data_IF_883187674583
#
_entry.id   IF_883187674583
#
_cell.length_a   1.000
_cell.length_b   1.000
_cell.length_c   1.000
_cell.angle_alpha   90.00
_cell.angle_beta   90.00
_cell.angle_gamma   90.00
#
_symmetry.space_group_name_H-M   'P 1'
#
loop_
_entity.id
_entity.type
_entity.pdbx_description
1 polymer ?
#
# COMPACT_ATOMS: atom_id res chain seq x y z
N UNK A 1 4.74 -20.47 10.41
CA UNK A 1 5.50 -21.18 9.84
C UNK A 1 6.45 -20.19 8.97
N UNK A 2 7.90 -20.33 9.33
CA UNK A 2 8.74 -20.24 8.18
C UNK A 2 8.82 -20.59 6.88
N UNK A 3 7.68 -21.18 6.47
CA UNK A 3 7.80 -20.96 5.29
C UNK A 3 5.91 -21.50 5.24
N UNK A 4 4.86 -20.97 4.40
CA UNK A 4 3.64 -21.11 4.40
C UNK A 4 3.33 -22.39 2.77
N UNK A 5 4.26 -22.12 1.88
CA UNK A 5 4.06 -23.41 1.05
C UNK A 5 4.15 -24.65 2.14
N UNK A 6 5.16 -24.75 2.74
CA UNK A 6 5.49 -26.55 3.30
C UNK A 6 4.16 -26.81 3.69
N UNK A 7 3.19 -25.40 4.70
CA UNK A 7 2.50 -25.91 5.39
C UNK A 7 1.32 -26.65 4.70
N UNK A 8 1.39 -25.99 3.25
CA UNK A 8 0.31 -26.28 1.99
C UNK A 8 0.47 -27.93 1.41
N UNK A 9 2.01 -28.14 1.21
CA UNK A 9 2.45 -29.23 0.96
C UNK A 9 2.05 -30.08 1.72
N UNK A 10 2.48 -30.05 2.94
CA UNK A 10 2.53 -31.28 4.20
C UNK A 10 0.99 -31.77 4.07
N UNK A 11 -0.08 -30.59 4.09
CA UNK A 11 -1.60 -30.66 3.98
C UNK A 11 -2.07 -31.69 3.03
N UNK A 12 -1.84 -31.18 1.97
CA UNK A 12 -1.51 -31.96 0.89
C UNK A 12 -1.63 -33.39 0.59
N UNK A 13 0.07 -33.65 1.06
CA UNK A 13 0.48 -34.93 1.02
C UNK A 13 -0.32 -36.22 2.16
N UNK A 14 -0.61 -35.24 3.77
CA UNK A 14 -1.34 -36.03 4.37
C UNK A 14 -2.82 -36.36 3.24
N UNK A 15 -3.48 -35.43 2.75
CA UNK A 15 -4.77 -35.81 2.38
C UNK A 15 -4.41 -37.09 1.14
N UNK A 16 -3.64 -36.68 0.77
CA UNK A 16 -3.18 -37.97 -0.34
C UNK A 16 -2.67 -39.42 0.13
N UNK A 17 -2.25 -39.27 1.32
CA UNK A 17 -2.02 -40.64 2.10
C UNK A 17 -3.25 -41.18 2.90
N UNK A 18 -4.21 -40.28 3.23
CA UNK A 18 -5.59 -40.29 4.14
C UNK A 18 -6.57 -41.37 3.08
N UNK A 19 -5.84 -41.19 1.40
CA UNK A 19 -6.90 -41.73 0.09
C UNK A 19 -6.14 -42.80 -0.26
N UNK A 20 -5.16 -43.33 0.25
CA UNK A 20 -4.08 -44.17 -0.52
C UNK A 20 -3.48 -44.03 -1.79
N UNK A 21 -3.47 -42.45 -1.90
CA UNK A 21 -2.23 -42.37 -3.49
C UNK A 21 -1.24 -41.00 -2.86
N UNK A 22 -0.64 -41.21 -3.96
CA UNK A 22 0.56 -40.14 -3.87
C UNK A 22 0.00 -38.74 -3.98
N UNK A 23 0.85 -37.58 -3.95
CA UNK A 23 0.47 -36.54 -3.97
C UNK A 23 0.51 -35.97 -5.70
N UNK A 24 1.53 -36.44 -6.85
CA UNK A 24 0.79 -36.31 -8.13
C UNK A 24 -0.53 -36.64 -8.35
N UNK A 25 -1.13 -38.20 -7.83
CA UNK A 25 -1.93 -39.02 -8.11
C UNK A 25 -2.88 -38.06 -7.22
N UNK A 26 -3.09 -37.00 -6.17
CA UNK A 26 -4.12 -36.46 -5.61
C UNK A 26 -4.73 -35.01 -6.57
N UNK A 27 -3.50 -34.53 -7.21
CA UNK A 27 -3.43 -32.93 -8.22
C UNK A 27 -4.00 -33.80 -9.61
N UNK A 28 -4.01 -34.37 -10.25
CA UNK A 28 -3.88 -35.15 -11.20
C UNK A 28 -5.73 -36.07 -11.16
N UNK A 29 -6.54 -35.75 -9.92
CA UNK A 29 -7.87 -36.15 -10.06
C UNK A 29 -8.27 -35.15 -9.41
N UNK A 30 -7.91 -34.01 -9.03
CA UNK A 30 -8.38 -32.47 -8.96
C UNK A 30 -8.90 -31.77 -10.00
N UNK A 31 -9.98 -30.88 -9.57
CA UNK A 31 -10.33 -30.42 -10.54
C UNK A 31 -9.91 -29.03 -10.79
N UNK A 32 -10.05 -28.50 -9.13
CA UNK A 32 -9.67 -27.40 -8.93
C UNK A 32 -8.57 -27.63 -7.33
N UNK A 33 -7.86 -27.01 -7.14
CA UNK A 33 -7.21 -26.38 -5.98
C UNK A 33 -7.77 -24.84 -5.18
N UNK A 34 -8.28 -24.62 -4.52
CA UNK A 34 -8.59 -23.53 -3.44
C UNK A 34 -7.83 -23.35 -1.94
N UNK A 35 -7.11 -22.30 -2.01
CA UNK A 35 -6.41 -22.70 -1.28
C UNK A 35 -6.59 -20.79 -0.78
N UNK A 36 -6.79 -21.08 0.55
CA UNK A 36 -6.89 -19.39 0.97
C UNK A 36 -6.51 -18.95 2.41
N UNK A 37 -5.68 -17.84 2.16
CA UNK A 37 -4.88 -17.49 3.74
C UNK A 37 -5.37 -16.54 4.15
N UNK A 38 -4.87 -16.39 6.04
CA UNK A 38 -4.55 -14.97 6.36
C UNK A 38 -3.69 -13.77 6.77
N UNK A 39 -2.41 -14.66 5.60
CA UNK A 39 -1.37 -14.09 5.94
C UNK A 39 -0.73 -12.99 5.74
N UNK A 40 -1.74 -12.05 4.68
CA UNK A 40 -1.52 -10.33 4.75
C UNK A 40 -2.09 -9.67 5.73
N UNK A 41 -3.32 -10.35 6.74
CA UNK A 41 -4.15 -9.59 8.02
C UNK A 41 -3.02 -9.63 9.02
N UNK A 42 -1.98 -10.99 8.88
CA UNK A 42 -1.98 -11.50 10.53
C UNK A 42 -0.13 -10.55 9.93
N UNK A 43 0.21 -10.39 8.94
CA UNK A 43 1.84 -9.22 8.59
C UNK A 43 1.17 -7.91 8.85
N UNK A 44 -0.36 -7.85 8.84
CA UNK A 44 -0.99 -6.22 9.02
C UNK A 44 -0.60 -6.45 10.78
N UNK A 45 -1.09 -7.35 11.52
CA UNK A 45 -1.54 -7.31 13.08
C UNK A 45 -0.48 -7.08 14.13
N UNK A 46 0.42 -7.59 12.93
CA UNK A 46 1.64 -8.16 13.92
C UNK A 46 2.47 -7.13 13.11
N UNK A 47 2.78 -6.18 12.43
CA UNK A 47 3.50 -5.02 12.30
C UNK A 47 4.68 -5.51 11.30
N UNK A 48 4.49 -6.62 10.69
CA UNK A 48 5.27 -7.57 9.79
C UNK A 48 5.19 -6.89 8.51
N UNK A 49 4.87 -5.56 8.00
CA UNK A 49 4.76 -4.95 6.60
C UNK A 49 6.25 -4.41 6.10
N UNK A 50 6.07 -4.02 5.00
CA UNK A 50 7.67 -3.40 4.36
C UNK A 50 7.08 -1.97 4.76
N UNK A 51 8.47 -1.48 4.72
CA UNK A 51 8.75 -0.17 5.70
C UNK A 51 8.15 1.01 4.57
N UNK A 52 7.00 1.66 4.47
CA UNK A 52 6.66 2.13 3.08
C UNK A 52 6.38 3.63 3.50
N UNK A 53 6.48 3.87 2.57
CA UNK A 53 6.64 5.37 2.47
C UNK A 53 5.21 6.28 1.81
N UNK A 54 4.80 7.27 2.19
CA UNK A 54 3.25 7.73 1.41
C UNK A 54 4.15 9.15 0.98
N UNK A 55 3.64 9.11 -0.72
CA UNK A 55 3.19 10.30 -1.43
C UNK A 55 1.72 11.51 -1.30
N UNK A 56 2.05 11.96 -0.55
CA UNK A 56 0.53 13.19 -1.04
C UNK A 56 0.57 14.39 -1.22
N UNK A 57 -0.55 15.19 -1.90
CA UNK A 57 -0.17 16.58 -1.89
C UNK A 57 0.04 17.35 -1.01
N UNK A 58 1.07 18.61 -1.60
CA UNK A 58 1.13 19.57 -0.36
C UNK A 58 0.42 20.15 0.12
N UNK A 59 0.19 20.01 1.54
CA UNK A 59 -0.53 20.76 3.03
C UNK A 59 -1.63 19.83 3.04
N UNK A 60 -1.72 18.28 2.94
CA UNK A 60 -2.39 17.29 3.34
C UNK A 60 -1.43 15.73 4.01
N UNK A 61 -0.37 16.31 4.44
CA UNK A 61 0.62 14.92 5.13
C UNK A 61 -0.11 14.41 6.25
N UNK A 62 -0.98 14.78 7.08
CA UNK A 62 -1.37 14.44 8.29
C UNK A 62 -2.85 13.70 7.53
N UNK A 63 -2.97 13.36 6.54
CA UNK A 63 -3.91 12.55 6.13
C UNK A 63 -4.49 11.15 6.91
N UNK A 64 -3.11 10.28 7.41
CA UNK A 64 -3.29 9.64 7.98
C UNK A 64 -3.33 9.57 9.47
N UNK A 65 -2.85 10.37 9.79
CA UNK A 65 -3.45 10.92 10.95
C UNK A 65 -4.38 11.66 11.68
N UNK A 66 -4.97 12.60 10.72
CA UNK A 66 -6.69 13.04 11.29
C UNK A 66 -7.33 12.37 10.80
N UNK A 67 -7.66 11.30 9.89
CA UNK A 67 -8.09 10.30 9.49
C UNK A 67 -9.50 11.25 8.87
N UNK A 68 -10.62 10.57 8.91
CA UNK A 68 -12.04 10.78 8.85
C UNK A 68 -12.45 11.80 9.76
N UNK A 69 -12.35 11.70 11.40
CA UNK A 69 -12.69 11.99 12.17
C UNK A 69 -11.98 12.80 13.10
N UNK A 70 -10.95 12.64 13.21
CA UNK A 70 -9.39 13.06 13.73
C UNK A 70 -9.46 12.05 15.22
N UNK A 71 -9.79 13.04 16.52
CA UNK A 71 -10.04 12.27 18.10
C UNK A 71 -11.21 11.60 18.06
N UNK A 72 -10.99 10.19 18.50
CA UNK A 72 -12.06 9.46 19.22
C UNK A 72 -12.78 10.29 20.45
N UNK A 73 -12.29 11.17 21.38
CA UNK A 73 -12.65 11.80 22.00
C UNK A 73 -12.37 13.53 22.02
N UNK A 74 -12.77 14.43 21.15
CA UNK A 74 -12.69 15.58 20.23
C UNK A 74 -11.71 16.85 21.31
N UNK A 75 -12.87 16.54 22.47
CA UNK A 75 -12.84 17.73 23.65
C UNK A 75 -11.72 17.42 24.26
N UNK A 76 -11.59 16.44 24.36
CA UNK A 76 -10.24 15.61 25.40
C UNK A 76 -8.44 15.92 24.80
N UNK A 77 -7.86 16.69 24.95
CA UNK A 77 -6.73 17.65 24.26
C UNK A 77 -5.71 16.37 24.90
N UNK A 78 -5.46 15.13 26.24
CA UNK A 78 -4.65 14.52 26.58
C UNK A 78 -4.76 13.17 26.10
N UNK A 79 -6.15 13.10 24.52
CA UNK A 79 -5.52 12.18 24.29
C UNK A 79 -4.85 11.87 23.26
N UNK A 80 -4.07 11.34 22.45
CA UNK A 80 -3.13 11.42 21.82
C UNK A 80 -3.95 10.47 20.21
N UNK A 81 -3.85 11.31 19.03
CA UNK A 81 -4.70 11.08 18.16
C UNK A 81 -4.02 9.44 17.93
N UNK A 82 -4.84 8.48 17.49
CA UNK A 82 -3.96 7.00 16.78
C UNK A 82 -2.98 7.04 16.44
N UNK A 83 -1.96 6.21 15.82
CA UNK A 83 -0.86 6.26 15.27
C UNK A 83 -1.21 5.81 14.37
N UNK A 84 -0.65 6.83 13.12
CA UNK A 84 -0.70 6.79 11.81
C UNK A 84 -0.25 5.07 11.51
N UNK A 85 -0.45 4.64 9.80
CA UNK A 85 -0.27 3.78 9.61
C UNK A 85 1.17 3.72 8.78
N UNK A 86 1.27 4.26 8.20
CA UNK A 86 2.83 5.31 7.89
C UNK A 86 3.32 6.06 8.71
N UNK A 87 4.06 6.60 9.21
CA UNK A 87 4.83 7.53 10.22
C UNK A 87 4.88 8.54 9.61
N UNK A 88 4.44 9.50 10.21
CA UNK A 88 4.68 11.23 9.83
C UNK A 88 5.76 11.44 8.95
N UNK A 89 6.72 11.17 9.73
CA UNK A 89 8.62 11.01 8.98
C UNK A 89 8.74 10.53 7.69
N UNK A 90 7.89 9.88 7.51
CA UNK A 90 7.70 8.59 5.91
C UNK A 90 6.57 9.47 5.42
N UNK A 91 5.94 10.19 5.70
CA UNK A 91 5.35 11.01 4.77
C UNK A 91 5.57 12.01 4.16
N UNK A 92 5.46 12.44 2.45
CA UNK A 92 6.29 13.28 1.62
C UNK A 92 5.25 14.43 0.97
N UNK A 93 5.43 15.50 0.88
CA UNK A 93 4.79 16.51 0.29
C UNK A 93 4.90 16.33 -1.52
N UNK A 94 4.16 16.55 -2.26
CA UNK A 94 4.08 16.39 -3.89
C UNK A 94 3.80 17.91 -3.81
N UNK A 95 4.56 18.57 -4.48
CA UNK A 95 4.00 20.15 -4.62
C UNK A 95 3.30 19.32 -6.19
N UNK A 96 1.83 19.89 -5.97
CA UNK A 96 0.88 19.79 -7.39
C UNK A 96 -0.20 20.00 -6.37
N UNK A 97 -1.32 20.06 -7.86
CA UNK A 97 -2.68 20.52 -7.27
C UNK A 97 -4.01 20.20 -8.27
N UNK A 98 -4.80 18.49 -8.16
CA UNK A 98 -5.95 18.99 -9.07
C UNK A 98 -7.03 19.36 -8.52
N UNK A 99 -8.54 20.22 -9.24
CA UNK A 99 -9.54 20.51 -8.76
C UNK A 99 -10.49 19.02 -8.64
N UNK A 100 -11.59 19.35 -8.18
CA UNK A 100 -12.60 18.65 -8.02
C UNK A 100 -13.56 18.29 -9.12
N UNK A 101 -13.02 19.30 -10.20
CA UNK A 101 -13.34 18.91 -12.25
C UNK A 101 -12.28 18.48 -12.78
N UNK A 102 -11.28 18.03 -12.11
CA UNK A 102 -9.88 17.53 -12.71
C UNK A 102 -9.18 18.58 -13.41
N UNK A 103 -9.44 19.80 -13.29
CA UNK A 103 -8.35 20.91 -13.63
C UNK A 103 -6.94 21.39 -12.92
N UNK A 104 -6.38 21.17 -13.46
CA UNK A 104 -4.94 21.47 -12.78
C UNK A 104 -4.79 23.22 -12.39
N UNK A 105 -4.62 23.01 -11.10
CA UNK A 105 -4.43 24.51 -10.40
C UNK A 105 -3.30 24.75 -10.20
N UNK A 106 -2.73 23.88 -9.44
CA UNK A 106 -0.96 24.08 -9.83
C UNK A 106 -0.17 22.50 -10.45
N UNK A 107 0.73 23.07 -11.33
CA UNK A 107 1.43 21.53 -12.08
C UNK A 107 2.24 20.60 -11.10
N UNK A 108 2.20 19.49 -11.67
CA UNK A 108 2.98 18.41 -10.14
C UNK A 108 4.43 19.30 -11.38
N UNK A 109 4.88 19.47 -10.05
CA UNK A 109 7.11 19.77 -9.68
C UNK A 109 7.55 18.27 -9.91
N UNK A 110 8.10 17.97 -10.76
CA UNK A 110 9.01 16.84 -10.65
C UNK A 110 10.28 16.83 -10.70
N UNK A 111 11.02 18.19 -10.41
CA UNK A 111 11.87 18.40 -9.43
C UNK A 111 11.74 18.09 -8.16
N UNK A 112 10.64 18.57 -7.55
CA UNK A 112 10.81 18.19 -5.53
C UNK A 112 10.63 16.67 -6.23
N UNK A 113 9.84 15.64 -6.73
CA UNK A 113 9.12 14.58 -6.89
C UNK A 113 10.94 13.60 -6.75
N UNK A 114 11.80 14.37 -7.84
CA UNK A 114 13.20 13.48 -8.29
C UNK A 114 13.87 13.82 -6.50
N UNK A 115 13.81 14.94 -6.04
CA UNK A 115 14.36 15.05 -4.78
C UNK A 115 13.59 14.05 -3.72
N UNK A 116 11.99 14.01 -3.59
CA UNK A 116 11.33 12.57 -2.65
C UNK A 116 12.05 11.56 -2.90
N UNK A 117 11.92 11.05 -4.45
CA UNK A 117 12.78 9.73 -4.58
C UNK A 117 14.25 9.50 -3.98
N UNK A 118 14.77 10.87 -3.86
CA UNK A 118 16.36 10.41 -3.33
C UNK A 118 16.57 10.23 -1.77
N UNK A 119 15.25 11.20 -1.10
CA UNK A 119 15.21 10.68 0.48
C UNK A 119 14.71 9.49 0.66
N UNK A 120 13.80 8.73 -0.25
CA UNK A 120 13.29 7.83 -0.29
C UNK A 120 14.04 6.59 0.05
N UNK A 121 15.50 6.69 -1.10
CA UNK A 121 16.25 5.83 -1.07
C UNK A 121 17.25 5.98 0.34
N UNK A 122 17.67 6.88 0.75
CA UNK A 122 18.44 7.48 1.70
C UNK A 122 17.54 6.46 2.87
N UNK A 123 16.36 6.35 3.02
CA UNK A 123 15.73 6.17 4.25
C UNK A 123 15.52 4.57 4.29
N UNK A 124 15.51 4.10 3.25
CA UNK A 124 16.06 2.49 2.65
C UNK A 124 14.05 2.38 2.69
N UNK A 125 13.14 2.68 2.18
CA UNK A 125 12.18 2.54 1.67
C UNK A 125 11.96 1.13 1.07
N UNK A 126 11.09 0.28 1.85
CA UNK A 126 10.63 -0.92 0.80
C UNK A 126 9.69 -1.04 0.03
N UNK A 127 8.45 0.30 0.34
CA UNK A 127 7.71 0.33 -0.55
C UNK A 127 6.80 2.12 -0.53
N UNK A 128 5.88 2.04 -1.52
CA UNK A 128 6.09 3.29 -2.09
C UNK A 128 4.03 3.54 -2.30
N UNK A 129 3.60 4.25 -1.48
CA UNK A 129 2.37 4.64 -1.65
C UNK A 129 2.08 5.83 -1.92
N UNK A 130 1.25 6.50 -2.70
CA UNK A 130 1.12 7.34 -3.52
C UNK A 130 -0.73 7.61 -3.56
N UNK A 131 -0.97 8.99 -3.64
CA UNK A 131 -2.61 9.36 -2.72
C UNK A 131 -2.32 10.43 -3.16
N UNK A 132 -2.83 11.12 -4.62
CA UNK A 132 -2.82 12.96 -4.60
C UNK A 132 -4.31 13.14 -4.74
N UNK A 133 -4.63 14.57 -4.50
CA UNK A 133 -5.80 14.47 -4.36
C UNK A 133 -6.93 15.02 -5.28
N UNK A 134 -7.83 14.81 -6.09
CA UNK A 134 -8.52 14.55 -7.36
C UNK A 134 -8.16 13.84 -8.20
N UNK A 135 -7.19 12.69 -8.11
CA UNK A 135 -6.43 12.10 -8.79
C UNK A 135 -7.30 10.85 -9.41
N UNK A 136 -8.79 10.77 -8.25
CA UNK A 136 -9.89 10.20 -9.28
C UNK A 136 -10.98 11.25 -10.49
N UNK A 137 -10.55 12.31 -10.71
CA UNK A 137 -11.01 13.29 -11.31
C UNK A 137 -9.93 13.32 -12.50
N UNK A 138 -8.74 13.55 -12.36
CA UNK A 138 -7.77 13.40 -13.41
C UNK A 138 -6.72 12.62 -12.66
N UNK A 139 -5.85 11.64 -13.12
CA UNK A 139 -5.06 10.92 -12.89
C UNK A 139 -3.49 11.13 -13.21
N UNK A 140 -3.22 12.64 -14.09
CA UNK A 140 -2.38 12.77 -14.81
C UNK A 140 -1.06 13.08 -13.79
N UNK A 141 -1.63 13.43 -12.76
CA UNK A 141 -0.14 13.84 -11.61
C UNK A 141 0.26 12.70 -11.04
N UNK A 142 -0.58 11.56 -10.54
CA UNK A 142 -0.41 10.84 -9.92
C UNK A 142 0.17 9.55 -10.66
N UNK A 143 0.14 9.19 -11.94
CA UNK A 143 0.34 8.38 -12.87
C UNK A 143 1.65 8.51 -13.40
N UNK A 144 1.95 9.95 -13.98
CA UNK A 144 3.42 10.38 -13.69
C UNK A 144 4.15 10.10 -12.67
N UNK A 145 3.78 10.92 -11.43
CA UNK A 145 4.84 10.33 -10.12
C UNK A 145 4.92 8.54 -10.66
N UNK A 146 4.48 8.18 -10.39
CA UNK A 146 4.35 6.04 -10.54
C UNK A 146 5.58 6.16 -12.08
N UNK A 147 5.50 6.77 -13.37
CA UNK A 147 6.37 6.84 -13.75
C UNK A 147 8.17 7.43 -13.30
N UNK A 148 7.82 8.51 -12.59
CA UNK A 148 9.04 8.78 -12.23
C UNK A 148 9.89 8.03 -10.93
N UNK A 149 8.94 7.40 -10.23
CA UNK A 149 9.22 5.95 -9.47
C UNK A 149 9.55 4.87 -10.16
N UNK A 150 9.18 4.52 -10.95
CA UNK A 150 9.54 3.12 -12.03
C UNK A 150 10.94 3.62 -12.47
N UNK A 151 11.46 4.85 -13.14
CA UNK A 151 12.69 5.48 -13.82
C UNK A 151 13.61 5.52 -12.61
N UNK A 152 13.22 6.04 -11.69
CA UNK A 152 14.32 6.83 -11.06
C UNK A 152 14.84 5.59 -9.40
N UNK A 153 13.94 5.08 -9.16
CA UNK A 153 13.54 4.05 -8.20
C UNK A 153 13.32 2.12 -8.56
N UNK A 154 13.60 1.98 -9.70
CA UNK A 154 13.45 0.69 -9.72
C UNK A 154 13.75 -0.44 -8.85
N UNK A 155 12.90 -1.42 -8.57
CA UNK A 155 12.93 -2.31 -7.73
C UNK A 155 12.27 -2.13 -6.57
N UNK A 156 11.51 -1.44 -6.04
CA UNK A 156 10.51 -0.87 -4.65
C UNK A 156 9.80 -0.84 -5.56
N UNK A 157 8.38 -1.43 -5.00
CA UNK A 157 6.93 -1.63 -5.25
C UNK A 157 6.49 -0.05 -4.90
N UNK A 158 5.34 0.34 -5.54
CA UNK A 158 4.29 1.18 -5.51
C UNK A 158 3.05 0.64 -5.99
N UNK A 159 1.70 1.55 -5.34
CA UNK A 159 0.82 2.05 -5.36
C UNK A 159 0.43 3.10 -5.47
N UNK A 160 -0.41 3.03 -6.86
CA UNK A 160 -1.47 4.23 -6.89
C UNK A 160 -2.86 4.52 -6.89
N UNK A 161 -3.79 5.26 -6.22
CA UNK A 161 -4.32 5.24 -5.66
C UNK A 161 -5.48 5.54 -6.28
N UNK A 162 -5.60 6.18 -7.51
CA UNK A 162 -6.44 5.91 -8.59
C UNK A 162 -6.94 4.93 -8.85
N UNK A 163 -5.51 3.92 -9.22
CA UNK A 163 -5.75 2.84 -9.71
C UNK A 163 -6.74 1.47 -8.63
N UNK A 164 -5.77 1.47 -7.62
CA UNK A 164 -6.45 0.43 -7.03
C UNK A 164 -8.18 0.92 -6.00
N UNK A 165 -8.32 2.28 -5.50
CA UNK A 165 -9.25 2.81 -5.11
C UNK A 165 -9.69 3.89 -5.58
N UNK A 166 -10.37 3.73 -6.68
CA UNK A 166 -10.90 5.21 -7.41
C UNK A 166 -12.06 5.98 -6.55
N UNK A 167 -12.02 5.67 -4.94
CA UNK A 167 -13.09 6.05 -4.49
C UNK A 167 -13.04 7.79 -3.64
N UNK A 168 -14.05 8.29 -3.48
CA UNK A 168 -14.24 10.16 -3.20
C UNK A 168 -13.82 9.55 -1.61
N UNK A 169 -13.03 10.62 -1.10
CA UNK A 169 -12.47 10.74 0.41
C UNK A 169 -11.18 10.19 0.30
N UNK A 170 -10.41 11.30 0.26
CA UNK A 170 -8.35 10.60 0.07
C UNK A 170 -8.10 9.86 1.21
N UNK A 171 -8.67 10.13 2.33
CA UNK A 171 -8.15 9.02 3.94
C UNK A 171 -8.81 7.80 3.27
N UNK A 172 -9.94 7.01 2.81
CA UNK A 172 -10.45 6.09 2.33
C UNK A 172 -8.65 5.23 1.04
N UNK A 173 -8.52 6.34 0.23
CA UNK A 173 -7.43 6.09 -0.70
C UNK A 173 -6.35 5.76 -0.01
N UNK A 174 -5.97 6.70 0.68
CA UNK A 174 -4.47 7.18 1.36
C UNK A 174 -4.18 5.60 2.06
N UNK A 175 -5.37 4.97 2.95
CA UNK A 175 -5.12 3.99 4.04
C UNK A 175 -5.39 2.61 2.76
N UNK A 176 -5.99 2.55 1.70
CA UNK A 176 -6.17 1.59 1.06
C UNK A 176 -4.79 1.45 0.00
N UNK A 177 -4.41 2.48 -0.24
CA UNK A 177 -2.94 2.49 -0.70
C UNK A 177 -1.76 2.01 -0.09
N UNK A 178 -2.03 2.34 1.22
CA UNK A 178 -0.71 2.74 2.25
C UNK A 178 -0.99 0.83 2.30
N UNK A 179 -1.91 0.35 2.55
CA UNK A 179 -1.68 -0.94 3.16
C UNK A 179 -1.52 -1.97 2.17
N UNK A 180 -1.81 -1.85 0.70
CA UNK A 180 -1.37 -2.33 -0.33
C UNK A 180 -0.38 -2.36 -0.81
N UNK A 181 0.42 -1.38 -0.96
CA UNK A 181 1.85 -1.41 -0.98
C UNK A 181 2.71 -1.73 0.15
N UNK A 182 2.54 -1.63 1.69
CA UNK A 182 3.41 -2.54 1.96
C UNK A 182 3.27 -3.95 2.54
N UNK A 183 2.15 -4.33 1.62
CA UNK A 183 2.27 -5.90 1.35
C UNK A 183 2.33 -6.53 0.08
N UNK A 184 2.75 -5.69 -0.65
CA UNK A 184 3.37 -6.26 -2.19
C UNK A 184 4.73 -6.47 -1.83
N UNK A 185 6.04 -6.25 -1.03
CA UNK A 185 7.13 -7.22 -0.91
C UNK A 185 7.10 -8.34 0.00
N UNK A 186 5.94 -8.31 0.46
CA UNK A 186 5.72 -10.12 1.01
C UNK A 186 4.78 -11.11 -0.07
N UNK A 187 4.55 -10.31 -0.87
CA UNK A 187 3.33 -10.77 -2.04
C UNK A 187 3.90 -11.87 -3.42
N UNK A 188 5.03 -11.24 -3.04
CA UNK A 188 5.57 -11.43 -4.64
C UNK A 188 7.22 -12.47 -4.19
#
# INVERSE_FOLDING_TARGET
PEDPVLGVLNALTLAASKRNIDLPGLMAKGDMLIHGTTYAINAIITGNTAKTALLTTAGHPDILVLREGGRVEPFNFLVPYPKPYIPRALTFEVPERMDSHGQQVIPLDEEAVLSIIEKLKSKNVEAIAVCLLWSIANSSHEDRVGDLLAKHLPGVPYSLSNILNPALREYRRASAVAIDASLKPLMT
#
